data_IF_149274664450
#
_entry.id   IF_149274664450
#
_cell.length_a   1.000
_cell.length_b   1.000
_cell.length_c   1.000
_cell.angle_alpha   90.00
_cell.angle_beta   90.00
_cell.angle_gamma   90.00
#
_symmetry.space_group_name_H-M   'P 1'
#
loop_
_entity.id
_entity.type
_entity.pdbx_description
1 polymer ?
#
# COMPACT_ATOMS: atom_id res chain seq x y z
N UNK A 1 20.86 -21.24 -11.62
CA UNK A 1 20.18 -22.17 -10.32
C UNK A 1 19.13 -23.44 -10.64
N UNK A 2 20.21 -24.51 -10.40
CA UNK A 2 20.05 -25.53 -10.33
C UNK A 2 18.74 -26.57 -9.64
N UNK A 3 18.52 -25.62 -8.44
CA UNK A 3 17.80 -26.42 -7.55
C UNK A 3 16.62 -25.24 -6.90
N UNK A 4 15.61 -25.08 -6.55
CA UNK A 4 14.20 -24.49 -6.10
C UNK A 4 14.07 -25.36 -5.28
N UNK A 5 13.83 -24.12 -3.66
CA UNK A 5 13.16 -24.83 -2.63
C UNK A 5 11.68 -24.15 -2.65
N UNK A 6 10.68 -24.50 -1.96
CA UNK A 6 9.24 -24.26 -2.31
C UNK A 6 9.21 -24.31 -0.84
N UNK A 7 8.29 -23.30 0.60
CA UNK A 7 7.57 -23.70 1.49
C UNK A 7 9.12 -24.26 2.12
N UNK A 8 10.44 -24.05 2.28
CA UNK A 8 11.49 -24.08 3.02
C UNK A 8 11.28 -26.29 3.17
N UNK A 9 10.43 -27.04 2.23
CA UNK A 9 10.40 -28.30 2.60
C UNK A 9 10.52 -29.29 1.36
N UNK A 10 9.75 -28.59 -0.04
CA UNK A 10 9.90 -29.39 -1.44
C UNK A 10 11.31 -28.61 -2.09
N UNK A 11 11.66 -29.48 -2.60
CA UNK A 11 13.38 -29.26 -3.05
C UNK A 11 13.04 -29.78 -4.55
N UNK A 12 13.03 -28.75 -5.78
CA UNK A 12 13.36 -29.80 -7.33
C UNK A 12 14.16 -29.30 -8.02
N UNK A 13 14.88 -29.70 -8.93
CA UNK A 13 15.85 -29.74 -9.70
C UNK A 13 15.15 -29.25 -10.58
N UNK A 14 15.40 -27.67 -10.93
CA UNK A 14 15.15 -27.24 -12.21
C UNK A 14 15.70 -27.26 -13.50
N UNK A 15 16.99 -27.84 -13.70
CA UNK A 15 17.39 -28.48 -14.85
C UNK A 15 16.63 -29.89 -15.26
N UNK A 16 16.10 -30.68 -14.46
CA UNK A 16 15.33 -31.89 -14.47
C UNK A 16 14.21 -32.06 -14.72
N UNK A 17 13.55 -31.13 -14.03
CA UNK A 17 12.30 -30.98 -13.35
C UNK A 17 11.87 -29.60 -13.54
N UNK A 18 11.88 -28.67 -14.72
CA UNK A 18 11.79 -27.36 -15.04
C UNK A 18 9.91 -27.35 -14.75
N UNK A 19 8.96 -28.28 -14.30
CA UNK A 19 7.50 -28.14 -14.15
C UNK A 19 7.50 -28.60 -12.89
N UNK A 20 8.39 -28.80 -11.95
CA UNK A 20 8.33 -28.97 -10.57
C UNK A 20 7.21 -29.89 -9.97
N UNK A 21 7.02 -31.07 -10.40
CA UNK A 21 6.50 -32.23 -10.78
C UNK A 21 7.08 -33.34 -9.09
N UNK A 22 8.35 -33.31 -9.42
CA UNK A 22 8.71 -34.32 -8.15
C UNK A 22 9.67 -33.60 -6.85
N UNK A 23 9.31 -33.72 -5.94
CA UNK A 23 9.73 -33.52 -4.80
C UNK A 23 11.30 -34.86 -4.60
N UNK A 24 12.29 -34.09 -4.47
CA UNK A 24 13.47 -34.43 -4.25
C UNK A 24 14.35 -34.22 -2.99
N UNK A 25 13.10 -33.37 -2.48
CA UNK A 25 13.98 -32.71 -1.08
C UNK A 25 14.39 -34.03 0.19
N UNK A 26 13.23 -35.37 0.36
CA UNK A 26 13.68 -36.17 1.16
C UNK A 26 14.89 -37.23 1.19
N UNK A 27 15.00 -37.47 -0.47
CA UNK A 27 16.46 -37.53 -0.75
C UNK A 27 17.75 -36.88 -0.89
N UNK A 28 17.47 -35.42 -0.39
CA UNK A 28 18.52 -34.40 -0.40
C UNK A 28 18.85 -33.35 0.75
N UNK A 29 19.01 -33.97 1.98
CA UNK A 29 18.83 -32.64 2.92
C UNK A 29 19.46 -32.26 3.26
N UNK A 30 20.71 -32.77 2.61
CA UNK A 30 21.71 -31.47 2.72
C UNK A 30 21.66 -30.41 1.86
N UNK A 31 20.72 -30.37 0.87
CA UNK A 31 20.55 -29.80 -0.28
C UNK A 31 19.71 -28.57 0.24
N UNK A 32 18.72 -29.28 0.86
CA UNK A 32 17.55 -28.69 1.68
C UNK A 32 17.77 -27.14 2.79
N UNK A 33 18.81 -28.11 3.45
CA UNK A 33 19.41 -27.29 4.44
C UNK A 33 20.35 -26.29 4.59
N UNK A 34 20.99 -26.80 3.23
CA UNK A 34 22.04 -25.23 2.74
C UNK A 34 21.53 -24.06 2.15
N UNK A 35 19.85 -24.45 1.67
CA UNK A 35 19.29 -23.43 0.92
C UNK A 35 18.72 -22.84 1.85
N UNK A 36 18.27 -23.23 3.03
CA UNK A 36 17.11 -22.64 4.37
C UNK A 36 18.50 -22.18 4.50
N UNK A 37 19.74 -22.58 4.91
CA UNK A 37 20.73 -21.79 6.16
C UNK A 37 20.99 -20.46 4.65
N UNK A 38 21.45 -20.44 3.19
CA UNK A 38 21.67 -19.35 2.43
C UNK A 38 19.94 -18.40 2.64
N UNK A 39 19.36 -18.44 2.36
CA UNK A 39 17.83 -18.22 2.81
C UNK A 39 18.07 -17.33 4.33
N UNK A 40 18.24 -17.76 4.93
CA UNK A 40 18.55 -17.43 6.61
C UNK A 40 19.07 -16.33 6.47
N UNK A 41 20.32 -16.43 6.07
CA UNK A 41 21.45 -15.55 6.14
C UNK A 41 21.12 -13.99 4.95
N UNK A 42 20.85 -14.40 3.52
CA UNK A 42 19.94 -13.36 2.78
C UNK A 42 19.21 -12.58 3.51
N UNK A 43 18.13 -13.38 4.39
CA UNK A 43 17.30 -12.78 5.15
C UNK A 43 17.23 -11.72 6.09
N UNK A 44 18.22 -12.34 6.82
CA UNK A 44 19.40 -11.36 8.25
C UNK A 44 19.68 -10.08 7.45
N UNK A 45 20.31 -10.15 6.08
CA UNK A 45 21.02 -9.49 5.66
C UNK A 45 19.82 -8.10 4.86
N UNK A 46 19.30 -8.55 4.33
CA UNK A 46 18.17 -7.67 3.80
C UNK A 46 17.13 -7.47 4.47
N UNK A 47 17.09 -8.40 5.62
CA UNK A 47 16.09 -7.38 6.58
C UNK A 47 16.31 -6.40 7.26
N UNK A 48 17.65 -5.84 8.00
CA UNK A 48 18.08 -4.87 8.33
C UNK A 48 17.74 -3.30 7.59
N UNK A 49 16.76 -3.42 6.08
CA UNK A 49 16.42 -2.07 6.07
C UNK A 49 15.03 -2.14 5.53
N UNK A 50 14.53 -3.25 6.07
CA UNK A 50 12.80 -2.97 6.32
C UNK A 50 12.12 -1.78 6.25
N UNK A 51 12.64 -1.31 7.07
CA UNK A 51 12.03 0.06 7.77
C UNK A 51 12.25 1.42 6.58
N UNK A 52 13.17 0.89 5.57
CA UNK A 52 13.50 1.88 4.78
C UNK A 52 12.06 1.49 3.32
N UNK A 53 11.56 2.77 3.40
CA UNK A 53 10.56 3.03 2.44
C UNK A 53 11.26 3.75 0.88
N UNK A 54 10.40 2.75 -0.26
CA UNK A 54 10.38 3.95 -1.48
C UNK A 54 9.29 4.41 -1.49
N UNK A 55 9.48 5.98 -0.93
CA UNK A 55 8.55 6.99 -0.77
C UNK A 55 8.08 7.20 -1.98
N UNK A 56 6.48 7.51 -2.18
CA UNK A 56 6.11 8.44 -3.31
C UNK A 56 5.85 9.83 -2.85
N UNK A 57 6.71 9.98 -4.46
CA UNK A 57 7.10 11.81 -4.17
C UNK A 57 5.69 12.64 -4.33
N UNK A 58 5.25 13.44 -3.39
CA UNK A 58 4.10 14.22 -3.09
C UNK A 58 4.51 16.09 -3.88
N UNK A 59 3.90 16.36 -5.14
CA UNK A 59 4.26 18.09 -4.83
C UNK A 59 4.94 18.40 -5.94
N UNK A 60 5.14 17.14 -6.37
CA UNK A 60 6.40 17.41 -7.41
C UNK A 60 5.68 17.86 -9.00
N UNK A 61 6.43 18.86 -9.68
CA UNK A 61 5.65 19.64 -11.11
C UNK A 61 5.74 18.95 -11.96
N UNK A 62 6.39 17.80 -11.92
CA UNK A 62 6.26 16.91 -13.10
C UNK A 62 5.23 15.66 -12.85
N UNK A 63 4.27 15.58 -12.00
CA UNK A 63 3.13 14.97 -11.28
C UNK A 63 2.23 15.54 -10.44
N UNK A 64 1.39 16.02 -10.83
CA UNK A 64 0.34 17.00 -9.94
C UNK A 64 -0.78 17.20 -10.73
N UNK A 65 -1.95 16.34 -10.41
CA UNK A 65 -2.06 15.48 -9.29
C UNK A 65 -0.63 14.40 -8.95
N UNK A 66 -0.60 13.87 -7.96
CA UNK A 66 -0.08 12.25 -7.57
C UNK A 66 -1.51 11.33 -7.18
N UNK A 67 -1.43 10.44 -7.86
CA UNK A 67 -2.65 9.35 -7.76
C UNK A 67 -1.89 8.34 -6.87
N UNK A 68 -2.75 8.01 -5.53
CA UNK A 68 -2.25 6.56 -4.41
C UNK A 68 -2.90 5.72 -4.96
N UNK A 69 -2.80 4.45 -4.97
CA UNK A 69 -3.78 3.27 -5.08
C UNK A 69 -3.33 2.09 -3.77
N UNK A 70 -4.15 1.91 -3.09
CA UNK A 70 -3.92 0.53 -2.17
C UNK A 70 -2.96 -0.44 -2.40
N UNK A 71 -2.63 -0.27 -3.51
CA UNK A 71 -1.89 -1.43 -3.74
C UNK A 71 -0.22 -1.26 -3.37
N UNK A 72 -0.46 0.56 -3.45
CA UNK A 72 1.06 0.73 -2.10
C UNK A 72 0.86 0.79 -1.05
N UNK A 73 0.13 0.02 -0.46
CA UNK A 73 -0.32 -0.03 0.98
C UNK A 73 0.83 -0.62 1.32
N UNK A 74 1.76 -0.43 2.58
CA UNK A 74 2.26 -1.04 3.63
C UNK A 74 1.41 -1.82 4.64
N UNK A 75 0.89 -3.22 4.96
CA UNK A 75 -0.36 -3.52 5.71
C UNK A 75 -0.03 -4.55 5.88
N UNK A 76 -0.93 -5.68 6.50
CA UNK A 76 -0.92 -6.91 6.44
C UNK A 76 -1.88 -7.50 5.11
N UNK A 77 -3.24 -6.95 5.25
CA UNK A 77 -3.61 -6.97 3.97
C UNK A 77 -3.90 -5.82 2.37
N UNK A 78 -3.42 -6.37 1.41
CA UNK A 78 -3.52 -5.42 0.51
C UNK A 78 -4.55 -6.01 -0.86
N UNK A 79 -6.13 -5.09 -0.96
CA UNK A 79 -6.80 -5.39 -2.17
C UNK A 79 -6.37 -5.21 -3.20
N UNK A 80 -5.52 -6.44 -3.84
CA UNK A 80 -5.04 -6.53 -5.24
C UNK A 80 -5.71 -6.86 -6.61
N UNK A 81 -7.09 -7.22 -6.24
CA UNK A 81 -8.00 -7.47 -7.33
C UNK A 81 -9.17 -6.60 -7.54
N UNK A 82 -9.58 -6.40 -8.64
CA UNK A 82 -10.69 -5.82 -9.05
C UNK A 82 -11.87 -6.13 -8.28
N UNK A 83 -11.95 -7.88 -8.34
CA UNK A 83 -13.16 -8.23 -7.46
C UNK A 83 -12.99 -7.60 -5.84
N UNK A 84 -11.98 -7.56 -4.92
CA UNK A 84 -11.69 -7.34 -3.77
C UNK A 84 -12.35 -5.88 -3.78
N UNK A 85 -11.73 -4.93 -4.92
CA UNK A 85 -12.46 -3.51 -4.55
C UNK A 85 -13.59 -3.37 -4.95
N UNK A 86 -14.37 -4.17 -5.79
CA UNK A 86 -16.00 -4.23 -6.16
C UNK A 86 -16.62 -4.92 -4.88
N UNK A 87 -15.94 -5.89 -4.14
CA UNK A 87 -16.63 -6.63 -2.36
C UNK A 87 -16.02 -5.92 -1.20
N UNK A 88 -15.79 -4.79 -1.71
CA UNK A 88 -14.88 -3.73 -0.34
C UNK A 88 -14.48 -4.42 0.61
N UNK A 89 -13.35 -5.34 -0.17
CA UNK A 89 -12.38 -5.92 1.07
C UNK A 89 -12.23 -5.04 2.36
N UNK A 90 -12.96 -5.15 3.70
CA UNK A 90 -12.16 -4.49 4.88
C UNK A 90 -10.34 -4.44 5.26
N UNK A 91 -9.69 -4.04 4.53
CA UNK A 91 -8.58 -3.79 4.57
C UNK A 91 -7.75 -2.38 4.59
N UNK A 92 -6.82 -2.31 5.20
CA UNK A 92 -5.95 -1.07 5.96
C UNK A 92 -4.47 -0.98 6.24
N UNK A 93 -4.10 -0.01 5.39
CA UNK A 93 -2.44 0.40 5.30
C UNK A 93 -2.25 1.22 5.09
N UNK A 94 -0.79 1.86 4.88
CA UNK A 94 -0.63 3.54 5.19
C UNK A 94 0.81 3.62 3.73
N UNK A 95 0.19 4.51 2.89
CA UNK A 95 1.40 4.77 1.80
C UNK A 95 2.66 5.60 2.70
N UNK A 96 3.79 5.28 2.48
CA UNK A 96 5.13 6.20 2.71
C UNK A 96 5.25 6.90 1.76
N UNK A 97 5.09 8.39 1.66
CA UNK A 97 5.20 9.18 0.84
C UNK A 97 6.43 10.12 1.52
N UNK A 98 6.79 11.16 0.39
CA UNK A 98 7.59 12.19 0.68
C UNK A 98 7.14 13.41 0.04
N UNK A 99 6.64 13.99 1.01
CA UNK A 99 6.67 15.62 0.47
C UNK A 99 7.75 16.59 -0.14
N UNK A 100 7.91 16.80 -1.15
CA UNK A 100 8.76 17.62 -2.01
C UNK A 100 9.24 18.66 -1.85
N UNK A 101 8.02 19.72 -1.36
CA UNK A 101 8.00 21.04 -1.21
C UNK A 101 7.01 21.40 -0.32
N UNK A 102 7.24 22.37 0.88
CA UNK A 102 6.01 22.68 1.94
C UNK A 102 5.10 23.44 1.20
N UNK A 103 3.86 23.07 1.27
CA UNK A 103 2.86 24.03 1.27
C UNK A 103 1.37 23.69 1.50
N UNK A 104 0.21 24.10 0.93
CA UNK A 104 -1.04 23.68 0.71
C UNK A 104 -1.28 22.38 -0.07
N UNK A 105 -2.01 21.39 0.32
CA UNK A 105 -2.33 20.06 -0.67
C UNK A 105 -4.05 20.34 -0.25
N UNK A 106 -4.37 19.27 -1.53
CA UNK A 106 -5.61 18.40 -1.38
C UNK A 106 -5.48 17.29 -2.08
N UNK A 107 -6.27 16.69 -0.85
CA UNK A 107 -6.34 14.75 -0.52
C UNK A 107 -7.64 14.76 -0.95
N UNK A 108 -8.09 13.92 -2.18
CA UNK A 108 -9.09 13.76 -2.79
C UNK A 108 -9.33 11.71 -2.09
N UNK A 109 -10.18 11.81 -1.71
CA UNK A 109 -10.12 10.36 -1.13
C UNK A 109 -11.11 9.48 -1.89
N UNK A 110 -10.71 8.23 -2.32
CA UNK A 110 -12.38 7.92 -3.11
C UNK A 110 -12.41 6.07 -3.44
N UNK A 111 -13.23 5.81 -3.52
CA UNK A 111 -12.92 3.84 -3.39
C UNK A 111 -13.09 3.53 -5.02
N UNK A 112 -13.00 4.42 -5.89
CA UNK A 112 -12.71 3.98 -7.62
C UNK A 112 -12.04 4.74 -8.05
N UNK A 113 -11.28 4.86 -9.25
CA UNK A 113 -10.62 5.76 -10.02
C UNK A 113 -11.94 7.22 -10.31
N UNK A 114 -11.12 8.06 -10.07
CA UNK A 114 -11.96 9.41 -10.35
C UNK A 114 -12.87 9.50 -11.37
N UNK A 115 -12.50 8.55 -13.16
CA UNK A 115 -14.15 8.15 -13.59
C UNK A 115 -14.34 7.51 -13.80
N UNK A 116 -14.92 6.52 -12.28
CA UNK A 116 -15.88 5.63 -11.85
C UNK A 116 -17.05 6.80 -11.20
N UNK A 117 -16.77 7.93 -11.02
CA UNK A 117 -17.66 8.43 -9.69
C UNK A 117 -18.63 7.79 -8.84
N UNK A 118 -18.06 6.81 -8.46
CA UNK A 118 -18.61 5.90 -7.35
C UNK A 118 -18.71 6.29 -6.17
N UNK A 119 -20.26 6.21 -5.82
CA UNK A 119 -20.68 6.36 -4.25
C UNK A 119 -19.74 6.08 -3.25
N UNK A 120 -19.82 6.83 -2.40
CA UNK A 120 -18.83 6.48 -1.11
C UNK A 120 -20.22 6.20 -0.15
N UNK A 121 -20.19 5.37 0.69
CA UNK A 121 -21.14 4.92 1.70
C UNK A 121 -21.06 6.11 3.10
N UNK A 122 -22.54 6.49 2.93
CA UNK A 122 -22.16 7.51 4.72
C UNK A 122 -21.64 6.60 5.57
N UNK A 123 -21.43 7.97 6.22
CA UNK A 123 -20.41 7.73 7.76
C UNK A 123 -19.32 8.68 8.03
N UNK A 124 -18.05 8.59 8.35
CA UNK A 124 -16.98 9.32 8.39
C UNK A 124 -15.76 8.91 7.71
N UNK A 125 -15.15 9.92 6.78
CA UNK A 125 -13.94 9.63 6.33
C UNK A 125 -12.70 10.49 7.23
N UNK A 126 -11.48 9.44 7.58
CA UNK A 126 -10.41 10.32 8.30
C UNK A 126 -9.26 9.90 7.33
N UNK A 127 -8.35 11.14 7.75
CA UNK A 127 -6.67 10.89 7.42
C UNK A 127 -5.75 11.76 8.19
N UNK A 128 -5.17 10.91 8.42
CA UNK A 128 -3.78 11.10 9.47
C UNK A 128 -2.49 11.23 8.68
N UNK A 129 -1.93 11.78 8.80
CA UNK A 129 -0.05 12.49 8.12
C UNK A 129 0.46 12.68 9.53
N UNK A 130 1.88 12.27 9.28
CA UNK A 130 2.71 13.25 10.44
C UNK A 130 1.77 12.96 11.74
N UNK A 131 1.62 13.91 12.00
CA UNK A 131 0.76 14.00 13.62
C UNK A 131 -0.59 14.13 13.44
N UNK A 132 -1.02 14.82 11.98
CA UNK A 132 -2.40 15.32 12.20
C UNK A 132 -3.00 14.45 12.07
N UNK A 133 -4.56 14.77 12.08
CA UNK A 133 -5.31 13.67 12.03
C UNK A 133 -7.14 14.75 11.55
N UNK A 134 -7.59 14.28 10.61
CA UNK A 134 -9.08 15.15 10.05
C UNK A 134 -9.35 14.01 9.86
N UNK A 135 -10.35 14.45 10.32
CA UNK A 135 -12.22 13.89 10.21
C UNK A 135 -13.50 14.37 8.90
N UNK A 136 -13.60 14.06 8.34
CA UNK A 136 -14.89 14.87 7.55
C UNK A 136 -16.42 13.56 7.16
N UNK A 137 -17.37 14.29 7.19
CA UNK A 137 -18.58 13.24 7.30
C UNK A 137 -18.82 12.77 5.44
N UNK A 138 -18.89 12.13 5.73
CA UNK A 138 -19.25 11.62 4.21
C UNK A 138 -21.21 11.05 4.14
N UNK A 139 -21.25 12.03 3.16
CA UNK A 139 -22.87 12.48 2.89
C UNK A 139 -23.43 11.62 1.99
N UNK A 140 -24.83 11.02 1.83
CA UNK A 140 -25.56 10.27 0.99
C UNK A 140 -25.00 10.56 -0.46
N UNK A 141 -24.93 9.72 -1.77
CA UNK A 141 -24.42 10.45 -2.78
C UNK A 141 -23.01 10.82 -3.02
N UNK A 142 -22.07 11.14 -1.77
CA UNK A 142 -20.81 11.69 -2.11
C UNK A 142 -19.86 11.06 -2.99
N UNK A 143 -19.13 11.18 -3.98
CA UNK A 143 -18.51 10.20 -4.50
C UNK A 143 -16.91 10.69 -4.08
N UNK A 144 -16.51 11.43 -3.38
CA UNK A 144 -15.37 11.99 -3.20
C UNK A 144 -15.38 12.42 -1.53
N UNK A 145 -14.01 12.87 -0.74
CA UNK A 145 -13.99 13.53 0.41
C UNK A 145 -12.71 14.15 0.18
N UNK A 146 -12.75 15.48 -0.10
CA UNK A 146 -11.71 16.01 -0.18
C UNK A 146 -11.33 16.86 1.67
N UNK A 147 -9.44 16.35 1.68
CA UNK A 147 -9.42 17.66 2.80
C UNK A 147 -8.33 18.52 2.17
N UNK A 148 -8.26 19.30 3.08
CA UNK A 148 -7.27 20.16 2.80
C UNK A 148 -5.91 20.69 3.93
N UNK A 149 -4.61 20.54 4.17
CA UNK A 149 -4.22 20.61 4.78
C UNK A 149 -2.65 21.51 4.45
N UNK A 150 -1.52 22.14 5.40
CA UNK A 150 -0.81 22.29 5.44
C UNK A 150 0.40 21.34 5.48
N UNK A 151 1.61 21.24 4.92
CA UNK A 151 2.46 20.00 4.71
C UNK A 151 3.87 20.65 4.76
N UNK A 152 4.69 19.98 5.40
CA UNK A 152 6.53 20.42 5.31
C UNK A 152 6.98 19.43 4.39
N UNK A 153 8.09 19.74 4.01
CA UNK A 153 8.96 19.15 3.42
C UNK A 153 9.32 17.68 4.18
N UNK A 154 9.32 16.85 3.46
CA UNK A 154 9.97 15.61 4.02
C UNK A 154 9.08 14.46 3.82
N UNK A 155 9.97 13.21 4.54
CA UNK A 155 8.96 11.45 4.75
C UNK A 155 8.41 11.46 5.86
N UNK A 156 7.21 10.73 5.53
CA UNK A 156 6.14 10.61 6.19
C UNK A 156 5.11 9.29 5.95
N UNK A 157 4.26 9.03 6.46
CA UNK A 157 3.31 7.96 6.40
C UNK A 157 1.84 8.26 6.28
N UNK A 158 1.20 8.37 5.23
CA UNK A 158 -0.33 8.84 5.15
C UNK A 158 -1.07 7.62 5.26
N UNK A 159 -2.26 7.60 6.38
CA UNK A 159 -3.00 6.43 6.23
C UNK A 159 -4.62 6.88 6.02
N UNK A 160 -5.37 6.36 5.62
CA UNK A 160 -7.21 6.96 6.04
C UNK A 160 -8.34 5.64 6.11
N UNK A 161 -8.98 6.33 6.44
CA UNK A 161 -10.00 5.31 7.00
C UNK A 161 -11.37 5.48 5.98
N UNK A 162 -12.28 4.88 5.75
CA UNK A 162 -13.43 5.38 5.36
C UNK A 162 -14.28 4.58 6.58
N UNK A 163 -15.05 4.88 7.15
CA UNK A 163 -15.87 4.01 8.48
C UNK A 163 -17.32 4.52 8.14
N UNK A 164 -18.16 3.48 7.68
CA UNK A 164 -19.65 3.75 7.38
C UNK A 164 -20.46 3.76 8.55
N UNK A 165 -21.66 4.25 8.29
CA UNK A 165 -22.58 3.58 9.73
C UNK A 165 -22.69 2.58 10.02
N UNK A 166 -22.52 1.60 9.51
CA UNK A 166 -22.48 0.24 9.95
C UNK A 166 -21.78 -0.32 10.54
N UNK A 167 -20.71 0.13 10.26
CA UNK A 167 -19.30 -0.25 11.29
C UNK A 167 -18.78 -0.61 10.68
N UNK A 168 -18.72 -0.73 9.19
CA UNK A 168 -18.02 -1.18 8.56
C UNK A 168 -16.53 -0.35 8.52
N UNK A 169 -15.18 -0.59 8.39
CA UNK A 169 -14.19 0.22 8.31
C UNK A 169 -13.01 -0.28 7.28
N UNK A 170 -12.43 0.57 6.40
CA UNK A 170 -11.45 0.08 5.30
C UNK A 170 -10.84 1.67 5.15
N UNK A 171 -9.68 1.17 4.59
CA UNK A 171 -8.25 2.33 3.86
C UNK A 171 -9.36 2.66 2.69
N UNK A 172 -9.03 3.91 2.11
CA UNK A 172 -9.42 4.69 0.82
C UNK A 172 -8.75 3.89 -0.42
N UNK A 173 -9.17 3.50 -0.95
CA UNK A 173 -8.59 2.67 -2.53
C UNK A 173 -7.10 3.63 -3.45
N UNK A 174 -8.58 4.42 -3.61
CA UNK A 174 -7.48 5.96 -4.16
C UNK A 174 -7.48 7.08 -3.40
N UNK A 175 -6.52 7.54 -3.76
CA UNK A 175 -6.50 9.31 -3.29
C UNK A 175 -5.74 9.73 -4.29
N UNK A 176 -6.14 11.05 -4.14
CA UNK A 176 -5.71 11.73 -5.28
C UNK A 176 -5.09 13.34 -4.61
N UNK A 177 -3.59 13.37 -4.78
CA UNK A 177 -2.61 14.21 -3.90
C UNK A 177 -2.62 15.79 -4.92
N UNK A 178 -2.81 16.67 -4.68
CA UNK A 178 -2.62 18.14 -5.15
C UNK A 178 -1.96 19.00 -4.80
N UNK A 179 -1.04 19.58 -5.20
CA UNK A 179 -0.44 20.85 -4.71
C UNK A 179 -0.87 21.92 -5.06
N UNK A 180 -1.49 23.19 -4.33
CA UNK A 180 -2.15 23.97 -4.52
C UNK A 180 -1.40 25.22 -4.46
N UNK A 181 -0.28 24.88 -3.91
CA UNK A 181 0.51 26.39 -3.79
C UNK A 181 1.30 27.03 -2.27
N UNK A 182 2.23 28.01 -2.00
CA UNK A 182 2.79 27.68 -0.64
C UNK A 182 1.57 27.83 0.40
N UNK A 183 1.82 27.34 1.44
CA UNK A 183 1.15 27.57 2.88
C UNK A 183 0.65 29.45 2.56
N UNK A 184 -0.60 29.59 2.49
CA UNK A 184 -0.60 31.10 2.85
C UNK A 184 -0.54 31.45 4.31
N UNK A 185 0.01 32.42 4.92
CA UNK A 185 0.51 33.37 6.11
C UNK A 185 -0.83 33.35 6.48
#
# INVERSE_FOLDING_TARGET
EQYRLVGGRELYDMEKDPSQLYNIGPANPKIVDKLRFDYEEWYKEVSGRFDEYCEIVLGSPKQNPTELTCFDWHGPAVPYSQTHIRRRVQANGFWAIETQRAGRYRFTLREQPAVARHPLRPGVARLKIATLTLNKVIRQGATKVDFYLNLKAGKTRLQTWLAETGGAVRGAYFVEVEYLGPAGG
#
